data_IF_212697415979
#
_entry.id   IF_212697415979
#
_cell.length_a   1.000
_cell.length_b   1.000
_cell.length_c   1.000
_cell.angle_alpha   90.00
_cell.angle_beta   90.00
_cell.angle_gamma   90.00
#
_symmetry.space_group_name_H-M   'P 1'
#
loop_
_entity.id
_entity.type
_entity.pdbx_description
1 polymer ?
#
# COMPACT_ATOMS: atom_id res chain seq x y z
N UNK A 1 53.83 13.34 58.26
CA UNK A 1 54.44 14.42 58.22
C UNK A 1 54.43 14.25 56.32
N UNK A 2 53.92 15.42 55.48
CA UNK A 2 53.22 15.47 54.87
C UNK A 2 53.06 15.44 53.40
N UNK A 3 51.50 14.99 52.51
CA UNK A 3 51.46 15.69 51.16
C UNK A 3 52.25 15.30 49.59
N UNK A 4 51.23 15.80 48.79
CA UNK A 4 51.18 14.36 47.72
C UNK A 4 51.11 14.64 46.45
N UNK A 5 50.77 14.13 45.49
CA UNK A 5 50.69 14.78 44.11
C UNK A 5 49.61 13.47 43.00
N UNK A 6 48.86 14.81 42.62
CA UNK A 6 47.90 14.79 41.19
C UNK A 6 48.47 14.27 40.18
N UNK A 7 48.12 13.10 39.38
CA UNK A 7 47.85 13.57 37.96
C UNK A 7 47.23 12.01 37.36
N UNK A 8 46.61 12.31 36.01
CA UNK A 8 45.49 13.00 35.64
C UNK A 8 44.55 11.83 34.55
N UNK A 9 43.60 12.43 34.21
CA UNK A 9 42.34 11.42 33.16
C UNK A 9 43.12 11.12 31.81
N UNK A 10 43.40 10.79 31.55
CA UNK A 10 42.90 10.19 29.64
C UNK A 10 42.09 9.31 29.28
N UNK A 11 40.85 10.31 29.36
CA UNK A 11 39.59 9.94 28.12
C UNK A 11 40.00 9.95 26.94
N UNK A 12 40.31 8.45 26.11
CA UNK A 12 40.00 8.45 25.10
C UNK A 12 39.06 8.54 24.12
N UNK A 13 38.92 9.89 23.51
CA UNK A 13 37.50 9.80 22.91
C UNK A 13 37.57 9.02 21.54
N UNK A 14 37.15 8.05 21.37
CA UNK A 14 37.32 6.78 20.06
C UNK A 14 36.17 7.88 19.13
N UNK A 15 36.20 8.80 17.79
CA UNK A 15 35.42 9.06 16.97
C UNK A 15 34.66 7.99 16.29
N UNK A 16 34.11 7.86 16.60
CA UNK A 16 32.87 7.06 15.08
C UNK A 16 32.38 8.13 14.50
N UNK A 17 32.71 7.68 12.93
CA UNK A 17 32.50 8.48 12.04
C UNK A 17 31.19 7.78 12.02
N UNK A 18 29.71 8.45 12.32
CA UNK A 18 28.59 7.88 12.20
C UNK A 18 28.39 8.04 10.16
N UNK A 19 27.73 6.85 9.39
CA UNK A 19 27.49 6.71 8.39
C UNK A 19 25.83 6.60 9.03
N UNK A 20 25.28 7.77 8.28
CA UNK A 20 23.68 8.13 8.62
C UNK A 20 23.09 6.93 7.63
N UNK A 21 22.70 5.65 7.73
CA UNK A 21 21.68 4.47 7.29
C UNK A 21 20.79 5.26 8.22
N UNK A 22 19.25 5.58 7.31
CA UNK A 22 18.48 5.87 7.68
C UNK A 22 17.60 4.59 7.72
N UNK A 23 17.82 4.44 8.89
CA UNK A 23 16.64 2.91 9.40
C UNK A 23 15.51 3.50 9.80
N UNK A 24 14.66 3.20 9.04
CA UNK A 24 13.09 3.51 9.64
C UNK A 24 12.77 3.23 10.56
N UNK A 25 12.47 4.00 11.79
CA UNK A 25 12.43 3.21 13.13
C UNK A 25 10.92 2.23 13.17
N UNK A 26 11.50 0.85 13.81
CA UNK A 26 10.58 -0.24 13.95
C UNK A 26 8.73 -0.01 14.47
N UNK A 27 8.57 1.33 14.98
CA UNK A 27 7.30 2.28 14.88
C UNK A 27 6.72 2.32 13.67
N UNK A 28 7.59 3.24 12.98
CA UNK A 28 6.48 4.26 12.59
C UNK A 28 6.47 2.79 10.79
N UNK A 29 7.32 1.55 10.22
CA UNK A 29 6.87 0.82 10.05
C UNK A 29 5.70 0.05 10.18
N UNK A 30 5.65 -0.26 11.94
CA UNK A 30 4.22 -1.13 12.09
C UNK A 30 3.14 0.34 11.87
N UNK A 31 3.31 0.97 12.38
CA UNK A 31 2.24 2.09 12.04
C UNK A 31 1.43 2.30 10.50
N UNK A 32 2.72 2.05 9.35
CA UNK A 32 2.08 1.47 8.02
C UNK A 32 1.66 0.32 7.77
N UNK A 33 2.14 -0.21 8.31
CA UNK A 33 1.40 -1.91 8.00
C UNK A 33 0.06 -1.52 9.08
N UNK A 34 -0.17 -1.24 10.00
CA UNK A 34 -1.66 -1.03 10.32
C UNK A 34 -2.63 -0.10 9.88
N UNK A 35 -2.24 1.02 9.08
CA UNK A 35 -2.90 1.88 8.31
C UNK A 35 -3.07 0.77 6.62
N UNK A 36 -2.11 0.18 6.08
CA UNK A 36 -2.55 -0.89 5.08
C UNK A 36 -3.58 -1.94 5.68
N UNK A 37 -3.33 -2.50 6.73
CA UNK A 37 -4.34 -3.65 7.48
C UNK A 37 -5.74 -2.69 7.83
N UNK A 38 -5.80 -1.61 8.18
CA UNK A 38 -7.53 -0.65 7.96
C UNK A 38 -8.03 -0.57 7.17
N UNK A 39 -7.53 -0.57 5.73
CA UNK A 39 -8.03 -0.53 4.33
C UNK A 39 -8.10 -1.60 3.50
N UNK A 40 -8.18 -3.45 4.39
CA UNK A 40 -8.15 -3.96 3.58
C UNK A 40 -9.40 -4.28 3.45
N UNK A 41 -9.60 -5.18 2.24
CA UNK A 41 -11.19 -5.42 1.52
C UNK A 41 -11.65 -6.60 2.53
N UNK A 42 -12.63 -7.06 2.93
CA UNK A 42 -13.32 -8.36 3.61
C UNK A 42 -12.84 -9.46 3.04
N UNK A 43 -12.37 -10.34 3.99
CA UNK A 43 -11.83 -11.56 3.73
C UNK A 43 -10.01 -11.46 3.78
N UNK A 44 -9.46 -10.33 3.20
CA UNK A 44 -8.13 -10.16 3.64
C UNK A 44 -8.06 -10.11 5.08
N UNK A 45 -6.24 -10.47 5.54
CA UNK A 45 -6.28 -10.00 6.93
C UNK A 45 -5.09 -10.40 7.07
N UNK A 46 -3.80 -10.46 8.21
CA UNK A 46 -2.54 -10.74 8.22
C UNK A 46 -2.37 -12.23 7.76
N UNK A 47 -3.87 -12.83 8.07
CA UNK A 47 -3.32 -14.38 7.57
C UNK A 47 -3.13 -14.88 6.33
N UNK A 48 -3.60 -13.69 5.57
CA UNK A 48 -3.33 -14.25 3.88
C UNK A 48 -3.10 -13.08 3.63
N UNK A 49 -2.43 -11.68 4.08
CA UNK A 49 -1.61 -10.77 3.45
C UNK A 49 -0.51 -10.70 4.26
N UNK A 50 0.66 -10.26 3.44
CA UNK A 50 2.16 -10.28 3.64
C UNK A 50 2.69 -9.19 3.64
N UNK A 51 3.69 -8.18 4.36
CA UNK A 51 4.28 -7.35 3.95
C UNK A 51 5.32 -7.53 3.13
N UNK A 52 5.25 -6.84 1.91
CA UNK A 52 6.34 -6.85 0.94
C UNK A 52 7.80 -5.69 0.96
N UNK A 53 9.33 -5.74 0.65
CA UNK A 53 10.09 -5.12 0.39
C UNK A 53 9.67 -3.98 -0.34
N UNK A 54 9.72 -2.58 0.11
CA UNK A 54 9.41 -1.65 -0.66
C UNK A 54 10.30 -1.40 -1.89
N UNK A 55 11.58 -1.97 -1.80
CA UNK A 55 12.29 -2.22 -2.79
C UNK A 55 11.94 -2.99 -4.11
N UNK A 56 10.96 -3.78 -3.64
CA UNK A 56 10.68 -5.02 -4.91
C UNK A 56 9.59 -4.27 -5.77
N UNK A 57 8.99 -3.46 -5.13
CA UNK A 57 7.64 -2.46 -6.29
C UNK A 57 8.27 -0.94 -6.35
N UNK A 58 9.23 -0.42 -5.59
CA UNK A 58 9.95 1.05 -5.92
C UNK A 58 9.91 0.92 -7.38
N UNK A 59 10.66 0.64 -8.27
CA UNK A 59 11.23 0.38 -9.56
C UNK A 59 9.79 0.62 -10.43
N UNK A 60 8.52 0.05 -10.08
CA UNK A 60 7.23 0.50 -11.02
C UNK A 60 6.73 1.62 -10.73
N UNK A 61 6.72 2.62 -9.40
CA UNK A 61 6.40 3.87 -9.36
C UNK A 61 7.68 4.67 -9.16
N UNK A 62 7.36 5.93 -9.81
CA UNK A 62 7.88 7.45 -9.40
C UNK A 62 7.96 7.86 -8.19
N UNK A 63 6.33 7.78 -7.25
CA UNK A 63 6.17 7.70 -6.18
C UNK A 63 7.05 6.91 -5.42
N UNK A 64 6.95 8.08 -4.18
CA UNK A 64 7.44 7.16 -3.06
C UNK A 64 6.35 6.00 -2.27
N UNK A 65 6.74 4.85 -2.45
CA UNK A 65 6.43 3.86 -1.65
C UNK A 65 6.51 3.47 0.06
N UNK A 66 5.41 3.77 0.63
CA UNK A 66 5.71 3.62 1.62
C UNK A 66 6.15 2.30 3.05
N UNK A 67 5.11 1.47 1.98
CA UNK A 67 4.77 0.09 2.60
C UNK A 67 3.84 -0.69 1.64
N UNK A 68 3.78 -1.74 1.40
CA UNK A 68 2.85 -2.60 0.53
C UNK A 68 2.57 -4.13 1.14
N UNK A 69 1.42 -4.28 1.16
CA UNK A 69 1.10 -5.64 1.39
C UNK A 69 0.65 -6.37 -0.09
N UNK A 70 0.76 -7.90 -0.16
CA UNK A 70 0.41 -8.37 -0.92
C UNK A 70 -0.17 -9.52 -0.06
N UNK A 71 -1.68 -9.52 -1.01
CA UNK A 71 -2.60 -10.58 -0.48
C UNK A 71 -2.81 -11.47 -1.02
N UNK A 72 -2.91 -13.60 -0.88
CA UNK A 72 -3.53 -14.10 -1.24
C UNK A 72 -4.86 -14.46 -1.78
N UNK A 73 -5.04 -15.56 -1.75
CA UNK A 73 -6.74 -15.82 -1.94
C UNK A 73 -7.32 -15.23 -0.84
N UNK A 74 -8.96 -14.58 -0.94
CA UNK A 74 -8.95 -14.34 -0.56
C UNK A 74 -10.20 -15.15 0.48
N UNK A 75 -10.61 -15.12 1.41
CA UNK A 75 -11.43 -16.26 2.56
C UNK A 75 -12.99 -16.35 1.72
N UNK A 76 -13.13 -14.95 0.98
CA UNK A 76 -14.27 -15.23 0.64
C UNK A 76 -14.76 -16.35 -0.69
N UNK A 77 -15.17 -17.63 -0.76
CA UNK A 77 -14.92 -18.52 -1.71
C UNK A 77 -15.92 -17.94 -3.38
N UNK A 78 -16.15 -17.22 -3.19
CA UNK A 78 -16.33 -15.89 -4.57
C UNK A 78 -15.68 -14.45 -4.94
N UNK A 79 -14.47 -14.55 -3.78
CA UNK A 79 -13.48 -13.42 -3.49
C UNK A 79 -12.39 -14.03 -4.82
N UNK A 80 -11.65 -12.89 -4.86
CA UNK A 80 -10.41 -12.60 -5.69
C UNK A 80 -9.60 -12.93 -5.36
N UNK A 81 -8.21 -13.67 -6.02
CA UNK A 81 -7.11 -14.54 -6.19
C UNK A 81 -6.39 -13.99 -5.33
N UNK A 82 -6.74 -12.56 -5.30
CA UNK A 82 -4.93 -12.20 -5.19
C UNK A 82 -5.67 -10.30 -4.76
N UNK A 83 -4.78 -9.30 -3.76
CA UNK A 83 -4.78 -8.33 -4.05
C UNK A 83 -3.34 -7.70 -3.37
N UNK A 84 -3.14 -6.26 -3.96
CA UNK A 84 -2.19 -5.68 -3.08
C UNK A 84 -2.61 -3.83 -3.21
N UNK A 85 -1.78 -3.64 -2.01
CA UNK A 85 -1.94 -2.23 -1.23
C UNK A 85 -0.83 -1.80 -0.93
N UNK A 86 -0.66 -0.92 -1.17
CA UNK A 86 0.17 0.41 -1.26
C UNK A 86 0.09 1.42 -0.71
N UNK A 87 0.58 1.95 0.48
CA UNK A 87 0.63 3.42 0.81
C UNK A 87 1.88 4.33 0.43
N UNK A 88 1.25 5.38 0.11
CA UNK A 88 1.93 6.49 -0.72
C UNK A 88 2.66 7.63 0.40
N UNK A 89 3.28 8.10 0.20
CA UNK A 89 4.01 9.35 1.36
C UNK A 89 2.94 10.47 1.29
N UNK A 90 1.81 10.97 0.27
CA UNK A 90 1.03 11.63 0.67
C UNK A 90 -0.17 11.36 -1.14
N UNK A 91 -1.30 12.39 -0.87
CA UNK A 91 -2.11 12.24 -1.96
C UNK A 91 -1.95 12.71 -3.69
N UNK A 92 -0.94 13.23 -3.79
CA UNK A 92 -0.27 13.31 -5.01
C UNK A 92 0.59 11.70 -5.48
N UNK A 93 1.23 11.68 -4.95
CA UNK A 93 1.55 10.09 -4.65
C UNK A 93 0.93 8.73 -5.42
N UNK A 94 -0.28 8.77 -4.49
CA UNK A 94 -1.28 8.07 -4.88
C UNK A 94 -1.96 8.12 -5.88
N UNK A 95 -2.18 9.69 -5.95
CA UNK A 95 -3.13 10.12 -7.15
C UNK A 95 -1.91 9.63 -8.79
N UNK A 96 -0.89 9.98 -8.88
CA UNK A 96 -0.06 9.30 -9.64
C UNK A 96 0.13 8.31 -10.07
N UNK A 97 0.08 7.70 -8.53
CA UNK A 97 0.71 5.99 -8.83
C UNK A 97 -0.61 5.45 -9.00
N UNK A 98 -1.89 5.76 -8.89
CA UNK A 98 -3.10 5.31 -9.51
C UNK A 98 -3.21 5.32 -10.67
N UNK A 99 -3.17 6.46 -11.46
CA UNK A 99 -2.70 6.71 -12.94
C UNK A 99 -1.99 5.62 -13.90
N UNK A 100 -0.68 5.72 -13.43
CA UNK A 100 0.23 4.95 -13.50
C UNK A 100 -0.17 3.68 -13.59
N UNK A 101 -0.78 2.50 -12.90
CA UNK A 101 -1.10 1.50 -12.65
C UNK A 101 -2.47 1.05 -13.93
N UNK A 102 -3.58 2.24 -13.79
CA UNK A 102 -4.37 1.94 -14.82
C UNK A 102 -4.17 2.40 -16.10
N UNK A 103 -2.73 2.97 -16.35
CA UNK A 103 -2.22 3.11 -17.79
C UNK A 103 -1.93 1.45 -18.40
N UNK A 104 -1.70 0.19 -17.60
CA UNK A 104 -1.44 -1.18 -18.07
C UNK A 104 -2.34 -1.65 -18.37
N UNK A 105 -3.60 -1.32 -18.20
CA UNK A 105 -5.12 -2.10 -18.30
C UNK A 105 -5.71 -1.66 -19.29
N UNK A 106 -6.25 -2.60 -19.66
CA UNK A 106 -7.50 -2.84 -20.94
C UNK A 106 -9.05 -2.55 -19.72
N UNK A 107 -9.34 -0.98 -19.91
CA UNK A 107 -10.31 -0.69 -18.96
C UNK A 107 -11.94 -1.21 -19.73
N UNK A 108 -12.24 -1.11 -18.71
CA UNK A 108 -13.89 -1.30 -18.54
C UNK A 108 -14.63 -0.67 -17.77
N UNK A 109 -16.45 -0.83 -18.03
CA UNK A 109 -16.52 0.29 -17.14
C UNK A 109 -16.40 -0.21 -15.32
N UNK A 110 -16.63 0.58 -14.72
CA UNK A 110 -17.32 -0.25 -12.92
C UNK A 110 -18.69 0.05 -13.16
N UNK A 111 -19.26 -1.05 -13.17
CA UNK A 111 -20.65 -1.08 -13.43
C UNK A 111 -21.34 -0.42 -14.80
N UNK A 112 -22.08 0.67 -14.17
CA UNK A 112 -22.43 1.54 -15.20
C UNK A 112 -21.63 2.47 -15.64
N UNK A 113 -20.34 2.97 -14.68
CA UNK A 113 -19.63 4.41 -14.89
C UNK A 113 -18.43 3.92 -15.31
N UNK A 114 -18.14 4.65 -16.53
CA UNK A 114 -16.90 4.57 -17.51
C UNK A 114 -15.67 4.85 -16.46
N UNK A 115 -14.41 3.68 -16.74
CA UNK A 115 -13.49 4.07 -15.52
C UNK A 115 -12.33 5.12 -16.24
N UNK A 116 -11.87 5.97 -15.52
CA UNK A 116 -11.74 5.77 -14.11
C UNK A 116 -12.66 6.45 -13.69
N UNK A 117 -13.74 6.60 -11.98
CA UNK A 117 -14.53 7.22 -11.91
C UNK A 117 -14.42 7.33 -10.58
N UNK A 118 -15.06 8.04 -9.54
CA UNK A 118 -15.30 8.45 -8.52
C UNK A 118 -15.86 7.28 -7.80
N UNK A 119 -15.56 7.25 -6.34
CA UNK A 119 -16.56 6.38 -5.13
C UNK A 119 -16.17 6.58 -4.09
N UNK A 120 -17.77 6.11 -3.08
CA UNK A 120 -17.94 6.66 -2.28
C UNK A 120 -17.91 5.71 -0.94
N UNK A 121 -17.85 6.02 0.27
CA UNK A 121 -17.77 5.23 1.30
C UNK A 121 -19.06 5.64 2.31
N UNK A 122 -20.02 5.16 2.77
CA UNK A 122 -20.93 5.46 3.98
C UNK A 122 -21.87 7.27 3.27
N UNK A 123 -20.89 8.35 2.98
CA UNK A 123 -21.80 9.50 2.60
C UNK A 123 -21.70 9.31 1.08
N UNK A 124 -22.49 10.66 0.29
CA UNK A 124 -22.00 11.33 -0.46
C UNK A 124 -20.60 11.89 -1.05
N UNK A 125 -20.20 12.21 -0.22
CA UNK A 125 -18.35 12.94 -0.11
C UNK A 125 -17.32 11.84 -0.75
N UNK A 126 -16.14 11.79 -2.00
CA UNK A 126 -15.75 11.21 -2.58
C UNK A 126 -14.73 10.46 -1.35
N UNK A 127 -14.81 9.06 -1.61
CA UNK A 127 -13.84 8.41 -0.94
C UNK A 127 -12.42 8.20 -1.29
N UNK A 128 -12.48 8.66 -2.87
CA UNK A 128 -11.52 8.33 -3.76
C UNK A 128 -11.92 7.92 -5.53
N UNK A 129 -10.57 7.54 -6.05
CA UNK A 129 -11.17 6.90 -7.22
C UNK A 129 -10.77 5.42 -7.46
N UNK A 130 -12.24 5.19 -8.65
CA UNK A 130 -12.00 3.55 -9.04
C UNK A 130 -11.68 3.40 -10.30
N UNK A 131 -11.16 2.27 -10.71
CA UNK A 131 -11.16 2.09 -12.47
C UNK A 131 -11.09 0.22 -12.30
N UNK A 132 -11.61 -0.17 -13.32
CA UNK A 132 -12.24 -1.93 -13.46
C UNK A 132 -11.38 -1.96 -14.90
N UNK A 133 -11.17 -2.79 -15.10
CA UNK A 133 -10.39 -3.54 -16.08
C UNK A 133 -9.67 -4.56 -16.34
N UNK A 134 -9.05 -4.73 -17.01
CA UNK A 134 -8.30 -6.10 -17.23
C UNK A 134 -6.84 -6.30 -17.43
N UNK A 135 -5.40 -6.72 -16.83
CA UNK A 135 -4.23 -6.76 -16.83
C UNK A 135 -4.25 -8.50 -17.56
N UNK A 136 -3.58 -8.81 -18.37
CA UNK A 136 -3.16 -10.03 -18.80
C UNK A 136 -4.37 -11.21 -18.92
N UNK A 137 -5.61 -10.47 -19.40
CA UNK A 137 -6.49 -11.28 -19.28
C UNK A 137 -7.49 -11.17 -18.05
N UNK A 138 -7.27 -10.97 -16.98
CA UNK A 138 -7.13 -11.07 -15.55
C UNK A 138 -8.18 -10.10 -15.02
N UNK A 139 -9.15 -9.90 -14.68
CA UNK A 139 -10.22 -8.73 -14.15
C UNK A 139 -9.52 -8.38 -12.97
N UNK A 140 -9.48 -6.92 -12.81
CA UNK A 140 -8.77 -6.61 -11.99
C UNK A 140 -9.88 -4.83 -11.60
N UNK A 141 -9.47 -4.50 -10.49
CA UNK A 141 -10.52 -3.21 -9.65
C UNK A 141 -9.50 -3.02 -8.95
N UNK A 142 -9.02 -1.58 -9.25
CA UNK A 142 -8.03 -0.33 -8.01
C UNK A 142 -8.81 0.51 -8.07
N UNK A 143 -8.54 0.84 -6.93
CA UNK A 143 -9.39 2.22 -6.02
C UNK A 143 -7.67 3.00 -5.24
N UNK A 144 -8.19 4.17 -5.12
CA UNK A 144 -7.61 5.28 -3.74
C UNK A 144 -8.46 5.09 -2.36
N UNK A 145 -8.01 5.18 -1.41
CA UNK A 145 -8.26 5.37 -0.10
C UNK A 145 -8.07 6.77 0.35
N UNK A 146 -8.53 7.66 -0.25
CA UNK A 146 -7.82 9.11 -0.25
C UNK A 146 -7.36 9.29 1.07
N UNK A 147 -8.48 9.57 2.19
CA UNK A 147 -8.10 9.48 3.32
C UNK A 147 -6.59 9.01 4.23
N UNK A 148 -6.27 8.02 3.06
CA UNK A 148 -5.47 6.91 3.82
C UNK A 148 -3.85 6.90 3.26
N UNK A 149 -4.13 7.53 1.46
CA UNK A 149 -2.60 7.67 0.88
C UNK A 149 -2.81 6.46 0.38
N UNK A 150 -3.49 5.22 0.09
CA UNK A 150 -3.89 3.82 -0.15
C UNK A 150 -4.32 3.87 -1.45
N UNK A 151 -3.39 3.19 -2.49
CA UNK A 151 -3.90 2.61 -3.29
C UNK A 151 -4.08 1.08 -3.88
N UNK A 152 -4.95 0.41 -3.60
CA UNK A 152 -5.31 -1.15 -3.93
C UNK A 152 -5.78 -1.69 -5.15
N UNK A 153 -5.57 -2.79 -5.40
CA UNK A 153 -5.88 -3.43 -6.15
C UNK A 153 -6.13 -5.05 -6.13
N UNK A 154 -7.46 -5.09 -6.31
CA UNK A 154 -7.68 -7.19 -6.40
C UNK A 154 -7.91 -7.66 -8.05
N UNK A 155 -7.54 -9.15 -8.10
CA UNK A 155 -7.51 -10.05 -9.08
C UNK A 155 -8.08 -10.96 -9.06
N UNK A 156 -9.04 -11.10 -10.10
CA UNK A 156 -9.80 -12.10 -10.39
C UNK A 156 -9.42 -13.04 -11.28
N UNK A 157 -9.45 -14.55 -11.07
CA UNK A 157 -8.88 -15.71 -11.70
C UNK A 157 -9.46 -15.76 -13.07
N UNK A 158 -10.47 -15.25 -13.88
CA UNK A 158 -10.65 -14.40 -14.93
C UNK A 158 -10.98 -13.49 -15.75
N UNK A 159 -11.55 -13.12 -16.53
CA UNK A 159 -11.59 -11.68 -17.08
C UNK A 159 -12.71 -11.33 -16.72
N UNK A 160 -14.04 -11.59 -16.07
CA UNK A 160 -15.21 -10.63 -15.41
C UNK A 160 -15.04 -9.82 -14.14
N UNK A 161 -14.68 -8.67 -14.97
CA UNK A 161 -14.45 -7.60 -14.33
C UNK A 161 -16.14 -6.76 -13.55
N UNK A 162 -16.97 -7.24 -14.05
CA UNK A 162 -18.35 -6.73 -13.62
C UNK A 162 -18.70 -7.58 -12.49
N UNK A 163 -18.84 -9.38 -12.16
CA UNK A 163 -18.49 -9.80 -11.15
C UNK A 163 -17.19 -9.38 -9.80
N UNK A 164 -16.65 -9.15 -10.51
CA UNK A 164 -15.23 -8.47 -9.59
C UNK A 164 -15.35 -7.31 -9.03
N UNK A 165 -15.83 -6.29 -9.96
CA UNK A 165 -16.57 -4.95 -9.09
C UNK A 165 -18.28 -5.29 -8.49
N UNK A 166 -18.73 -5.88 -8.37
CA UNK A 166 -19.72 -6.05 -7.54
C UNK A 166 -19.24 -6.83 -6.01
N UNK A 167 -18.57 -7.65 -6.51
CA UNK A 167 -18.05 -8.27 -5.10
C UNK A 167 -16.91 -7.06 -4.17
N UNK A 168 -16.08 -6.30 -5.12
CA UNK A 168 -15.60 -5.22 -4.30
C UNK A 168 -16.86 -4.02 -3.89
N UNK A 169 -18.14 -3.69 -4.20
CA UNK A 169 -18.80 -3.27 -3.77
C UNK A 169 -19.74 -2.95 -2.55
N UNK A 170 -19.57 -4.45 -2.42
CA UNK A 170 -19.85 -5.03 -1.30
C UNK A 170 -18.86 -5.52 0.28
N UNK A 171 -17.91 -5.27 -0.17
CA UNK A 171 -16.76 -6.15 0.22
C UNK A 171 -15.26 -5.31 0.19
N UNK A 172 -15.02 -4.39 -0.35
CA UNK A 172 -14.26 -3.38 -0.58
C UNK A 172 -13.40 -2.58 0.61
#
# INVERSE_FOLDING_TARGET
>A
MPHPAKTLRAVTAAAFTATFFCVATPTAMADNNATLLSALSKGYSSSNCSSQAVSDVQGSFTATVVAVLQCGQNTDSSGPMGGKYFLFANSADTASSFTKLISSDTLANCGDAKSPTTWHQGSSDSAGQVACGTDSGQAEVLWTVDAKNVLAFIRASNGDTAALYKWWQSNG
#
